data_IF_957358692859
#
_entry.id   IF_957358692859
#
_cell.length_a   1.000
_cell.length_b   1.000
_cell.length_c   1.000
_cell.angle_alpha   90.00
_cell.angle_beta   90.00
_cell.angle_gamma   90.00
#
_symmetry.space_group_name_H-M   'P 1'
#
loop_
_entity.id
_entity.type
_entity.pdbx_description
1 polymer ?
#
# COMPACT_ATOMS: atom_id res chain seq x y z
N UNK A 1 6.22 -12.53 -9.14
CA UNK A 1 5.57 -12.94 -7.92
C UNK A 1 4.92 -14.19 -8.18
N UNK A 2 4.57 -14.64 -9.07
CA UNK A 2 4.01 -16.37 -8.88
C UNK A 2 5.19 -16.91 -8.68
N UNK A 3 6.03 -17.09 -9.80
CA UNK A 3 7.42 -17.66 -9.61
C UNK A 3 8.42 -17.75 -8.40
N UNK A 4 8.15 -16.89 -7.90
CA UNK A 4 9.34 -16.24 -6.95
C UNK A 4 8.38 -17.11 -5.53
N UNK A 5 7.09 -16.91 -5.44
CA UNK A 5 6.36 -17.28 -4.18
C UNK A 5 6.56 -19.12 -4.29
N UNK A 6 6.19 -19.55 -6.01
CA UNK A 6 6.15 -20.89 -5.91
C UNK A 6 7.30 -21.52 -5.62
N UNK A 7 8.45 -20.65 -6.02
CA UNK A 7 10.03 -21.56 -5.07
C UNK A 7 10.72 -21.19 -3.75
N UNK A 8 9.41 -20.03 -3.04
CA UNK A 8 9.86 -20.08 -1.83
C UNK A 8 9.81 -21.49 -1.20
N UNK A 9 11.22 -21.53 -0.42
CA UNK A 9 10.67 -22.75 0.54
C UNK A 9 9.56 -22.82 1.53
N UNK A 10 8.60 -23.99 2.10
CA UNK A 10 8.02 -24.24 3.09
C UNK A 10 8.87 -23.61 4.45
N UNK A 11 8.55 -22.93 5.48
CA UNK A 11 9.09 -22.50 6.70
C UNK A 11 9.13 -23.88 7.52
N UNK A 12 10.13 -23.99 7.55
CA UNK A 12 10.36 -25.34 8.83
C UNK A 12 11.31 -24.94 9.56
N UNK A 13 11.84 -24.61 10.50
CA UNK A 13 12.60 -24.50 11.83
C UNK A 13 13.24 -25.03 12.87
N UNK A 14 14.07 -25.18 12.60
CA UNK A 14 14.82 -25.90 14.25
C UNK A 14 15.27 -24.99 14.74
N UNK A 15 14.65 -25.54 16.60
CA UNK A 15 14.33 -24.55 17.64
C UNK A 15 15.55 -24.89 18.19
N UNK A 16 15.51 -26.42 18.75
CA UNK A 16 16.91 -27.01 19.24
C UNK A 16 17.46 -27.98 18.58
N UNK A 17 18.39 -28.55 18.38
CA UNK A 17 19.07 -30.03 17.91
C UNK A 17 20.29 -30.04 18.70
N UNK A 18 20.31 -30.03 20.10
CA UNK A 18 21.44 -30.72 20.79
C UNK A 18 22.30 -32.33 20.71
N UNK A 19 21.41 -33.09 20.04
CA UNK A 19 21.93 -34.41 19.80
C UNK A 19 21.12 -35.32 20.77
N UNK A 20 20.48 -34.54 22.31
CA UNK A 20 19.88 -35.61 23.38
C UNK A 20 18.37 -35.00 23.47
N UNK A 21 17.78 -33.70 22.30
CA UNK A 21 16.46 -33.43 22.28
C UNK A 21 16.51 -32.36 20.71
N UNK A 22 15.10 -32.54 20.13
CA UNK A 22 15.04 -31.80 19.07
C UNK A 22 14.16 -31.13 19.31
N UNK A 23 13.33 -30.09 18.93
CA UNK A 23 12.26 -29.51 18.95
C UNK A 23 12.58 -28.13 17.36
N UNK A 24 11.35 -28.79 16.65
CA UNK A 24 11.22 -28.12 15.19
C UNK A 24 9.57 -27.30 15.11
N UNK A 25 9.74 -26.55 14.69
CA UNK A 25 8.33 -25.67 14.23
C UNK A 25 7.87 -25.91 12.82
N UNK A 26 6.73 -26.45 12.33
CA UNK A 26 6.25 -26.79 11.12
C UNK A 26 5.38 -25.61 10.88
N UNK A 27 4.39 -25.18 9.59
CA UNK A 27 3.94 -24.81 8.82
C UNK A 27 2.52 -25.21 8.58
N UNK A 28 1.59 -25.83 8.69
CA UNK A 28 0.43 -26.37 8.66
C UNK A 28 -0.30 -25.70 7.65
N UNK A 29 -1.31 -26.04 6.50
CA UNK A 29 -2.22 -25.04 6.39
C UNK A 29 -3.46 -24.43 7.46
N UNK A 30 -4.28 -23.60 6.76
CA UNK A 30 -5.08 -23.27 7.52
C UNK A 30 -6.14 -24.07 7.37
N UNK A 31 -6.17 -23.92 6.26
CA UNK A 31 -7.78 -24.41 5.44
C UNK A 31 -8.21 -23.38 4.10
N UNK A 32 -9.07 -22.78 4.28
CA UNK A 32 -9.65 -21.83 3.13
C UNK A 32 -9.53 -20.13 3.62
N UNK A 33 -9.18 -19.68 2.58
CA UNK A 33 -8.40 -18.31 2.63
C UNK A 33 -9.70 -17.18 1.98
N UNK A 34 -10.22 -16.44 2.49
CA UNK A 34 -10.86 -15.57 2.01
C UNK A 34 -10.15 -14.33 1.54
N UNK A 35 -10.10 -14.36 0.07
CA UNK A 35 -8.73 -13.01 -0.07
C UNK A 35 -9.91 -12.13 -0.89
N UNK A 36 -10.25 -10.67 0.11
CA UNK A 36 -11.05 -9.87 -0.48
C UNK A 36 -9.60 -8.32 -1.46
N UNK A 37 -9.94 -8.44 -2.82
CA UNK A 37 -9.31 -7.25 -3.14
C UNK A 37 -9.59 -6.34 -3.44
N UNK A 38 -8.79 -4.84 -3.48
CA UNK A 38 -9.42 -3.65 -3.73
C UNK A 38 -9.17 -3.51 -5.54
N UNK A 39 -9.70 -2.43 -5.58
CA UNK A 39 -9.72 -1.75 -7.13
C UNK A 39 -8.11 -1.29 -8.28
N UNK A 40 -7.36 -0.88 -7.17
CA UNK A 40 -6.04 0.60 -7.16
C UNK A 40 -5.13 -0.82 -8.16
N UNK A 41 -5.06 -1.95 -7.64
CA UNK A 41 -3.86 -3.01 -7.86
C UNK A 41 -4.19 -4.07 -8.13
N UNK A 42 -5.63 -4.10 -8.84
CA UNK A 42 -6.41 -5.70 -8.67
C UNK A 42 -5.65 -7.31 -9.28
N UNK A 43 -5.15 -7.39 -9.67
CA UNK A 43 -4.36 -8.36 -10.28
C UNK A 43 -3.35 -8.64 -9.44
N UNK A 44 -2.34 -7.76 -9.11
CA UNK A 44 -1.36 -7.81 -8.32
C UNK A 44 -1.60 -8.16 -7.10
N UNK A 45 -2.44 -7.36 -6.37
CA UNK A 45 -3.28 -7.64 -4.99
C UNK A 45 -3.63 -8.86 -4.90
N UNK A 46 -4.26 -9.52 -5.91
CA UNK A 46 -4.91 -10.84 -6.30
C UNK A 46 -3.92 -12.02 -6.06
N UNK A 47 -2.50 -11.52 -6.46
CA UNK A 47 -1.17 -12.95 -6.88
C UNK A 47 -1.13 -12.82 -5.51
N UNK A 48 -0.93 -11.39 -5.03
CA UNK A 48 0.02 -11.48 -3.56
C UNK A 48 -0.84 -12.58 -2.59
N UNK A 49 -2.16 -12.33 -2.33
CA UNK A 49 -2.96 -13.19 -1.50
C UNK A 49 -3.34 -14.71 -1.80
N UNK A 50 -3.36 -15.10 -3.51
CA UNK A 50 -3.90 -16.58 -3.72
C UNK A 50 -2.57 -17.12 -3.58
N UNK A 51 -1.65 -16.30 -4.08
CA UNK A 51 -0.31 -17.65 -4.46
C UNK A 51 0.53 -17.82 -3.38
N UNK A 52 0.62 -16.94 -1.88
CA UNK A 52 1.67 -17.59 -0.99
C UNK A 52 0.19 -18.77 -0.18
N UNK A 53 -1.18 -18.45 -0.30
CA UNK A 53 -1.76 -19.23 0.33
C UNK A 53 -2.28 -20.62 -0.58
N UNK A 54 -2.12 -20.85 -1.48
CA UNK A 54 -1.74 -21.83 -2.73
C UNK A 54 -0.29 -22.23 -1.97
N UNK A 55 0.57 -21.94 -1.91
CA UNK A 55 1.49 -22.41 -1.66
C UNK A 55 1.78 -23.07 -0.06
N UNK A 56 1.03 -22.44 0.88
CA UNK A 56 1.00 -22.82 1.68
C UNK A 56 -0.63 -24.09 1.70
N UNK A 57 -0.61 -24.56 0.64
CA UNK A 57 -1.72 -25.36 0.74
C UNK A 57 -2.93 -25.19 1.68
N UNK A 58 -3.41 -23.82 1.30
CA UNK A 58 -4.53 -23.59 1.39
C UNK A 58 -5.62 -23.24 0.03
N UNK A 59 -6.80 -23.59 0.32
CA UNK A 59 -8.01 -23.39 -0.78
C UNK A 59 -8.23 -21.64 -0.64
N UNK A 60 -8.77 -21.63 -2.08
CA UNK A 60 -8.89 -19.54 -1.79
C UNK A 60 -10.15 -19.72 -2.27
N UNK A 61 -11.21 -18.44 -1.56
CA UNK A 61 -12.13 -18.03 -2.00
C UNK A 61 -11.64 -16.46 -2.43
N UNK A 62 -11.60 -16.09 -3.41
CA UNK A 62 -11.23 -14.98 -3.72
C UNK A 62 -12.60 -13.92 -3.86
N UNK A 63 -12.46 -12.74 -3.60
CA UNK A 63 -13.40 -11.70 -4.08
C UNK A 63 -13.03 -10.57 -4.61
N UNK A 64 -12.83 -9.83 -5.69
CA UNK A 64 -12.28 -9.17 -6.84
C UNK A 64 -13.15 -8.12 -6.02
N UNK A 65 -12.80 -6.57 -6.23
CA UNK A 65 -13.97 -5.54 -5.78
C UNK A 65 -14.96 -5.34 -7.19
N UNK A 66 -16.07 -5.05 -7.25
CA UNK A 66 -16.59 -4.69 -7.83
C UNK A 66 -16.70 -3.96 -9.19
N UNK A 67 -15.82 -2.71 -8.81
CA UNK A 67 -14.93 -1.99 -9.57
C UNK A 67 -13.99 -2.45 -11.29
N UNK A 68 -13.23 -3.60 -10.61
CA UNK A 68 -12.37 -4.55 -11.27
C UNK A 68 -12.48 -5.94 -11.07
N UNK A 69 -13.60 -6.57 -11.39
CA UNK A 69 -14.17 -7.73 -11.18
C UNK A 69 -13.39 -8.40 -12.48
N UNK A 70 -13.69 -8.21 -13.62
CA UNK A 70 -13.28 -8.40 -15.25
C UNK A 70 -11.98 -9.25 -14.98
N UNK A 71 -10.70 -8.36 -14.25
CA UNK A 71 -9.58 -8.75 -14.42
C UNK A 71 -9.28 -9.90 -13.84
N UNK A 72 -9.68 -9.83 -12.33
CA UNK A 72 -9.63 -10.71 -11.34
C UNK A 72 -10.33 -11.82 -12.31
N UNK A 73 -11.61 -12.65 -12.78
CA UNK A 73 -12.20 -13.61 -13.57
C UNK A 73 -10.97 -14.13 -14.51
N UNK A 74 -10.16 -13.14 -14.70
CA UNK A 74 -9.40 -13.47 -16.11
C UNK A 74 -8.52 -14.37 -15.56
N UNK A 75 -8.03 -13.83 -14.75
CA UNK A 75 -6.81 -14.12 -13.94
C UNK A 75 -7.10 -15.58 -13.42
N UNK A 76 -7.87 -15.63 -12.66
CA UNK A 76 -8.45 -16.50 -11.89
C UNK A 76 -9.06 -18.39 -12.93
N UNK A 77 -9.83 -17.59 -14.41
CA UNK A 77 -9.65 -18.56 -14.81
C UNK A 77 -8.42 -19.01 -15.93
N UNK A 78 -7.43 -18.07 -15.61
CA UNK A 78 -6.32 -18.86 -16.69
C UNK A 78 -5.59 -19.61 -15.40
N UNK A 79 -5.52 -19.17 -13.69
CA UNK A 79 -4.63 -20.52 -12.82
C UNK A 79 -5.62 -21.81 -12.91
N UNK A 80 -6.92 -21.39 -12.82
CA UNK A 80 -7.73 -22.65 -13.03
C UNK A 80 -7.82 -24.00 -14.50
N UNK A 81 -6.62 -23.04 -15.34
CA UNK A 81 -6.92 -24.08 -16.04
C UNK A 81 -5.61 -25.42 -15.94
N UNK A 82 -4.53 -24.79 -14.39
CA UNK A 82 -3.45 -25.90 -14.01
C UNK A 82 -3.78 -26.20 -12.62
N UNK A 83 -4.85 -25.58 -11.85
CA UNK A 83 -5.24 -25.73 -10.42
C UNK A 83 -6.26 -27.12 -9.84
N UNK A 84 -6.02 -28.26 -9.24
CA UNK A 84 -7.63 -29.36 -9.47
C UNK A 84 -8.56 -27.89 -8.82
N UNK A 85 -10.00 -28.86 -9.32
CA UNK A 85 -11.41 -27.98 -9.23
C UNK A 85 -11.59 -27.95 -7.74
N UNK A 86 -12.06 -26.49 -7.50
CA UNK A 86 -12.24 -26.42 -6.11
C UNK A 86 -11.52 -25.73 -5.54
N UNK A 87 -9.89 -26.01 -5.84
CA UNK A 87 -8.89 -25.44 -4.93
C UNK A 87 -8.73 -23.29 -5.30
N UNK A 88 -9.17 -22.99 -6.35
CA UNK A 88 -9.58 -21.25 -6.28
C UNK A 88 -10.64 -20.82 -6.71
N UNK A 89 -11.37 -20.44 -6.39
CA UNK A 89 -12.93 -19.92 -6.40
C UNK A 89 -12.75 -18.61 -6.55
N UNK A 90 -13.98 -17.87 -7.47
CA UNK A 90 -13.81 -16.54 -7.44
C UNK A 90 -15.48 -16.36 -6.96
N UNK A 91 -16.18 -15.24 -6.17
CA UNK A 91 -17.14 -15.02 -6.26
C UNK A 91 -17.51 -13.05 -6.16
N UNK A 92 -18.25 -13.03 -7.05
CA UNK A 92 -18.44 -11.11 -7.49
C UNK A 92 -19.30 -10.71 -6.91
N UNK A 93 -19.22 -9.48 -6.29
CA UNK A 93 -20.28 -9.07 -5.31
C UNK A 93 -20.09 -7.71 -4.60
N UNK A 94 -20.59 -6.88 -4.32
CA UNK A 94 -20.76 -5.82 -3.11
C UNK A 94 -20.03 -5.60 -2.08
N UNK A 95 -19.93 -4.89 -1.15
CA UNK A 95 -19.88 -4.91 -0.02
C UNK A 95 -20.35 -6.54 1.06
N UNK A 96 -21.32 -6.38 0.93
CA UNK A 96 -22.96 -7.36 1.35
C UNK A 96 -22.51 -8.72 1.08
N UNK A 97 -21.76 -9.14 -0.17
CA UNK A 97 -20.78 -10.35 -0.15
C UNK A 97 -19.53 -10.64 0.48
N UNK A 98 -18.71 -9.72 0.54
CA UNK A 98 -18.06 -9.41 1.51
C UNK A 98 -18.16 -9.45 3.18
N UNK A 99 -18.96 -9.16 3.33
CA UNK A 99 -19.64 -9.68 4.71
C UNK A 99 -19.60 -11.18 5.17
N UNK A 100 -20.69 -11.37 4.21
CA UNK A 100 -20.80 -13.18 4.19
C UNK A 100 -19.64 -13.78 4.32
N UNK A 101 -18.59 -13.01 3.49
CA UNK A 101 -17.04 -14.11 3.26
C UNK A 101 -16.42 -14.29 4.77
N UNK A 102 -16.70 -12.83 5.15
CA UNK A 102 -16.18 -12.59 6.74
C UNK A 102 -16.66 -13.45 7.11
N UNK A 103 -18.15 -12.96 7.69
CA UNK A 103 -18.82 -13.96 8.90
C UNK A 103 -18.75 -15.70 8.61
N UNK A 104 -18.51 -16.37 7.42
CA UNK A 104 -18.40 -17.72 7.10
C UNK A 104 -17.75 -18.75 7.95
N UNK A 105 -18.37 -19.29 9.14
CA UNK A 105 -17.41 -20.68 9.41
C UNK A 105 -16.75 -21.53 8.05
N UNK A 106 -16.80 -21.16 7.26
CA UNK A 106 -16.53 -21.84 6.70
C UNK A 106 -14.74 -21.40 5.84
N UNK A 107 -14.74 -20.80 6.51
CA UNK A 107 -13.29 -19.58 6.09
C UNK A 107 -12.28 -19.15 7.04
N UNK A 108 -11.06 -20.16 7.16
CA UNK A 108 -10.22 -19.90 7.89
C UNK A 108 -9.51 -18.95 8.24
N UNK A 109 -9.10 -17.81 7.39
CA UNK A 109 -8.75 -16.92 7.44
C UNK A 109 -9.38 -15.68 6.35
N UNK A 110 -8.75 -14.44 6.76
CA UNK A 110 -9.26 -13.80 5.95
C UNK A 110 -7.73 -12.82 5.37
N UNK A 111 -7.85 -12.72 4.27
CA UNK A 111 -6.89 -11.71 3.60
C UNK A 111 -7.90 -10.62 3.13
N UNK A 112 -7.27 -9.28 3.34
CA UNK A 112 -8.34 -7.88 2.98
C UNK A 112 -6.82 -6.76 2.97
N UNK A 113 -7.08 -6.09 1.90
CA UNK A 113 -6.78 -5.05 1.49
C UNK A 113 -7.39 -3.83 1.27
N UNK A 114 -7.84 -2.68 1.72
CA UNK A 114 -8.66 -1.71 1.40
C UNK A 114 -8.76 -0.90 2.21
N UNK A 115 -9.73 -0.18 2.65
CA UNK A 115 -9.60 0.94 3.39
C UNK A 115 -9.75 0.26 5.15
N UNK A 116 -9.38 1.63 5.68
CA UNK A 116 -8.95 1.38 7.33
C UNK A 116 -10.48 0.73 8.28
N UNK A 117 -11.14 1.79 7.39
CA UNK A 117 -13.20 1.72 7.88
C UNK A 117 -13.23 0.25 7.79
N UNK A 118 -13.04 -0.03 6.58
CA UNK A 118 -13.79 -1.33 6.04
C UNK A 118 -12.66 -2.61 6.69
N UNK A 119 -11.48 -2.54 7.28
CA UNK A 119 -10.84 -3.28 8.24
C UNK A 119 -11.30 -3.48 9.46
N UNK A 120 -11.57 -2.54 9.83
CA UNK A 120 -12.39 -2.32 11.57
C UNK A 120 -13.45 -3.27 11.54
N UNK A 121 -14.45 -2.71 10.32
CA UNK A 121 -15.67 -3.87 10.38
C UNK A 121 -15.49 -5.26 10.59
N UNK A 122 -14.27 -5.59 9.22
CA UNK A 122 -14.10 -7.03 9.01
C UNK A 122 -13.22 -7.28 10.71
N UNK A 123 -12.54 -7.13 11.38
CA UNK A 123 -12.59 -7.27 12.77
C UNK A 123 -13.50 -7.70 13.36
N UNK A 124 -14.42 -6.38 13.57
CA UNK A 124 -15.62 -6.71 14.57
C UNK A 124 -16.12 -8.00 14.35
N UNK A 125 -16.57 -7.99 12.81
CA UNK A 125 -17.85 -9.52 12.53
C UNK A 125 -16.33 -10.67 12.13
N UNK A 126 -15.51 -10.79 12.63
CA UNK A 126 -14.97 -12.15 12.34
C UNK A 126 -14.11 -12.24 13.90
N UNK A 127 -14.74 -11.51 15.23
CA UNK A 127 -14.27 -11.81 16.03
C UNK A 127 -15.03 -13.43 16.96
N UNK A 128 -16.00 -13.75 16.36
CA UNK A 128 -16.88 -14.84 17.15
C UNK A 128 -16.40 -15.92 16.70
N UNK A 129 -15.43 -16.08 16.07
CA UNK A 129 -14.95 -17.52 15.46
C UNK A 129 -13.48 -17.46 15.49
N UNK A 130 -13.15 -16.43 16.32
CA UNK A 130 -11.29 -16.08 15.99
C UNK A 130 -10.56 -16.13 14.80
N UNK A 131 -10.83 -16.21 13.84
CA UNK A 131 -10.97 -16.14 12.75
C UNK A 131 -9.51 -15.28 12.17
N UNK A 132 -8.41 -15.87 11.86
CA UNK A 132 -7.04 -14.94 11.58
C UNK A 132 -6.78 -14.25 10.26
N UNK A 133 -6.48 -13.06 10.42
CA UNK A 133 -6.38 -11.67 9.92
C UNK A 133 -5.47 -11.32 8.87
N UNK A 134 -4.81 -11.11 7.52
CA UNK A 134 -4.28 -10.14 7.25
C UNK A 134 -4.75 -9.06 6.73
N UNK A 135 -4.47 -7.47 7.50
CA UNK A 135 -5.09 -6.62 6.75
C UNK A 135 -4.51 -5.40 6.37
N UNK A 136 -4.31 -5.46 5.26
CA UNK A 136 -3.33 -4.52 4.44
C UNK A 136 -4.02 -2.99 4.13
N UNK A 137 -4.49 -2.28 5.27
CA UNK A 137 -5.07 -0.93 4.86
C UNK A 137 -4.27 0.06 4.47
N UNK A 138 -5.08 1.35 4.48
CA UNK A 138 -5.06 2.57 4.04
C UNK A 138 -3.28 2.98 4.96
N UNK A 139 -2.72 4.17 4.12
CA UNK A 139 -1.37 5.02 4.33
C UNK A 139 -1.50 6.15 4.54
N UNK A 140 -0.96 7.07 5.05
CA UNK A 140 -0.42 8.53 4.33
C UNK A 140 1.27 8.53 4.91
N UNK A 141 1.96 7.79 3.82
CA UNK A 141 3.22 7.51 4.31
C UNK A 141 3.77 9.18 3.78
N UNK A 142 4.91 9.43 4.77
CA UNK A 142 5.52 10.55 5.05
C UNK A 142 6.85 10.43 4.52
N UNK A 143 7.40 11.25 3.21
CA UNK A 143 8.94 11.60 2.77
C UNK A 143 9.53 12.54 3.28
N UNK A 144 10.90 12.58 4.50
CA UNK A 144 11.47 13.10 4.58
C UNK A 144 12.60 13.27 3.91
N UNK A 145 12.78 14.88 3.31
CA UNK A 145 14.33 14.92 2.40
C UNK A 145 14.87 16.12 3.59
N UNK A 146 16.42 15.35 3.42
CA UNK A 146 17.43 15.96 3.85
C UNK A 146 18.04 16.91 3.65
N UNK A 147 18.90 18.06 3.61
CA UNK A 147 19.62 19.17 3.01
C UNK A 147 20.82 18.92 2.55
N UNK A 148 21.15 17.72 2.34
CA UNK A 148 22.49 17.35 1.91
C UNK A 148 22.54 16.46 0.59
N UNK A 149 20.80 16.32 -0.20
CA UNK A 149 20.76 16.09 -1.54
C UNK A 149 20.79 17.03 -2.65
N UNK A 150 20.63 16.84 -3.73
CA UNK A 150 20.46 17.36 -5.10
C UNK A 150 19.43 17.04 -5.06
N UNK A 151 18.37 18.59 -5.45
CA UNK A 151 16.52 18.53 -5.73
C UNK A 151 16.31 17.52 -6.91
N UNK A 152 17.04 18.37 -7.79
CA UNK A 152 16.89 17.31 -9.59
C UNK A 152 17.25 15.64 -9.56
N UNK A 153 17.88 15.74 -8.93
CA UNK A 153 18.96 13.94 -8.66
C UNK A 153 17.31 13.28 -7.93
N UNK A 154 16.67 13.83 -6.83
CA UNK A 154 15.63 13.26 -6.14
C UNK A 154 14.05 13.19 -6.74
N UNK A 155 13.90 13.94 -7.88
CA UNK A 155 12.77 14.92 -8.18
C UNK A 155 12.28 13.32 -8.93
N UNK A 156 12.55 12.93 -9.63
CA UNK A 156 11.82 11.50 -10.55
C UNK A 156 11.78 10.28 -9.55
N UNK A 157 12.23 9.84 -8.01
CA UNK A 157 11.88 8.79 -7.77
C UNK A 157 11.00 10.07 -6.47
N UNK A 158 10.95 11.12 -5.93
CA UNK A 158 9.49 11.74 -5.27
C UNK A 158 8.41 11.57 -6.08
N UNK A 159 8.39 12.22 -7.55
CA UNK A 159 7.64 11.91 -8.66
C UNK A 159 6.67 10.44 -8.61
N UNK A 160 7.39 9.37 -8.93
CA UNK A 160 6.86 7.81 -9.02
C UNK A 160 6.85 7.64 -7.54
N UNK A 161 7.06 8.27 -6.57
CA UNK A 161 6.84 7.42 -4.94
C UNK A 161 5.06 8.00 -4.92
N UNK A 162 4.88 9.79 -5.37
CA UNK A 162 4.05 10.15 -5.02
C UNK A 162 2.82 10.03 -5.85
N UNK A 163 3.06 9.52 -7.56
CA UNK A 163 1.94 9.62 -8.44
C UNK A 163 1.27 8.07 -9.54
N UNK A 164 2.30 7.63 -8.92
CA UNK A 164 2.12 6.26 -9.85
C UNK A 164 0.78 5.54 -9.58
N UNK A 165 0.40 5.22 -10.45
CA UNK A 165 -1.21 4.40 -10.73
C UNK A 165 -1.89 5.84 -10.25
N UNK A 166 -1.41 7.15 -11.10
CA UNK A 166 -2.24 8.42 -10.63
C UNK A 166 -2.45 8.64 -8.95
N UNK A 167 -1.38 8.64 -7.89
CA UNK A 167 -1.03 8.66 -6.67
C UNK A 167 -2.29 7.40 -5.50
N UNK A 168 -3.37 6.58 -6.78
CA UNK A 168 -3.81 5.48 -6.04
C UNK A 168 -3.08 4.34 -5.66
N UNK A 169 -2.41 4.75 -4.95
CA UNK A 169 -1.56 3.56 -4.03
C UNK A 169 -1.53 3.79 -2.37
N UNK A 170 -2.00 2.58 -1.71
CA UNK A 170 -1.53 2.78 -0.18
C UNK A 170 -0.41 3.38 0.18
N UNK A 171 0.32 2.48 -0.28
CA UNK A 171 2.11 3.24 -0.24
C UNK A 171 2.42 4.11 -1.05
N UNK A 172 1.76 5.16 -1.41
CA UNK A 172 2.42 6.01 -2.19
C UNK A 172 2.71 6.94 -0.99
N UNK A 173 3.34 8.28 -1.62
CA UNK A 173 3.97 8.90 -1.07
C UNK A 173 3.24 10.22 -0.76
N UNK A 174 2.32 10.46 0.31
CA UNK A 174 1.77 11.28 0.44
C UNK A 174 1.47 12.67 1.03
N UNK A 175 2.78 12.39 1.67
CA UNK A 175 2.93 13.88 2.56
C UNK A 175 4.51 14.16 2.59
N UNK A 176 4.91 14.99 2.17
CA UNK A 176 6.52 15.32 1.43
C UNK A 176 7.23 16.36 2.94
N UNK A 177 7.62 16.18 3.38
CA UNK A 177 8.79 16.83 4.22
C UNK A 177 9.95 17.76 3.92
N UNK A 178 9.73 18.77 3.21
CA UNK A 178 11.22 19.13 3.26
C UNK A 178 11.96 20.18 3.57
N UNK A 179 13.39 20.52 4.20
CA UNK A 179 14.14 21.38 4.52
C UNK A 179 13.92 22.65 4.42
N UNK A 180 13.60 24.09 4.92
CA UNK A 180 14.09 25.70 4.44
C UNK A 180 14.90 25.84 3.62
N UNK A 181 16.43 25.28 4.17
CA UNK A 181 17.21 25.70 3.23
C UNK A 181 17.32 24.91 1.48
N UNK A 182 16.76 23.89 1.14
CA UNK A 182 16.40 23.68 0.11
C UNK A 182 15.25 23.27 -0.53
N UNK A 183 14.12 23.82 0.12
CA UNK A 183 12.54 23.80 -0.46
C UNK A 183 12.29 24.23 -1.52
N UNK A 184 12.59 25.43 -2.05
CA UNK A 184 11.82 26.24 -3.07
C UNK A 184 12.37 25.38 -4.36
N UNK A 185 13.92 24.89 -4.05
CA UNK A 185 14.38 23.92 -5.15
C UNK A 185 13.80 22.85 -5.09
N UNK A 186 13.26 22.04 -4.08
CA UNK A 186 12.89 20.64 -4.41
C UNK A 186 11.19 20.74 -4.88
N UNK A 187 10.47 22.07 -4.77
CA UNK A 187 9.16 22.38 -5.06
C UNK A 187 9.59 22.61 -6.55
N UNK A 188 10.43 23.26 -6.77
CA UNK A 188 10.63 23.83 -8.42
C UNK A 188 10.80 22.63 -9.23
N UNK A 189 11.95 21.65 -8.71
CA UNK A 189 12.11 20.82 -9.70
C UNK A 189 11.40 19.51 -9.68
N UNK A 190 10.53 19.29 -8.52
CA UNK A 190 9.54 18.45 -8.93
C UNK A 190 8.22 18.58 -9.61
N UNK A 191 7.52 20.21 -9.13
CA UNK A 191 6.78 20.91 -10.37
C UNK A 191 7.13 20.87 -11.48
N UNK A 192 8.65 21.14 -12.11
CA UNK A 192 9.30 21.48 -13.49
C UNK A 192 9.21 19.52 -13.75
N UNK A 193 9.56 18.61 -13.62
CA UNK A 193 8.98 17.06 -13.52
C UNK A 193 7.48 16.60 -14.15
N UNK A 194 6.52 16.67 -13.12
CA UNK A 194 5.33 16.77 -12.81
C UNK A 194 4.91 17.14 -14.16
N UNK A 195 4.94 18.92 -14.58
CA UNK A 195 4.34 19.35 -15.61
C UNK A 195 4.68 18.37 -16.93
N UNK A 196 5.84 17.80 -17.06
CA UNK A 196 5.80 16.94 -18.67
C UNK A 196 5.34 15.88 -18.59
N UNK A 197 4.68 15.16 -17.64
CA UNK A 197 4.35 13.50 -17.79
C UNK A 197 3.01 13.92 -18.11
N UNK A 198 2.50 12.96 -19.61
CA UNK A 198 1.20 13.17 -20.19
C UNK A 198 0.62 12.57 -19.13
N UNK A 199 -0.85 12.62 -19.63
CA UNK A 199 -1.96 12.42 -18.42
C UNK A 199 -3.13 12.43 -19.63
N UNK A 200 -4.20 11.52 -19.76
CA UNK A 200 -5.15 11.38 -20.68
C UNK A 200 -5.56 9.68 -21.16
N UNK A 201 -6.10 9.15 -22.06
CA UNK A 201 -6.49 8.27 -21.70
C UNK A 201 -5.81 6.84 -22.16
N UNK A 202 -6.00 6.37 -21.17
CA UNK A 202 -5.04 4.96 -20.99
C UNK A 202 -4.87 3.66 -22.15
N UNK A 203 -5.58 4.07 -23.31
CA UNK A 203 -5.53 3.02 -24.51
C UNK A 203 -4.21 3.51 -25.67
N UNK A 204 -4.16 5.11 -25.37
CA UNK A 204 -2.77 6.04 -25.77
C UNK A 204 -1.63 6.02 -25.34
N UNK A 205 -0.92 5.01 -25.78
CA UNK A 205 0.12 4.69 -25.33
C UNK A 205 1.24 5.82 -25.04
N UNK A 206 0.78 7.31 -25.48
CA UNK A 206 1.92 8.01 -25.08
C UNK A 206 1.11 8.71 -23.75
N UNK A 207 0.35 8.44 -23.45
CA UNK A 207 -0.31 8.74 -22.05
C UNK A 207 0.55 7.74 -20.99
N UNK A 208 0.80 8.08 -19.75
CA UNK A 208 1.30 7.62 -18.57
C UNK A 208 0.40 7.42 -17.15
N UNK A 209 -0.24 8.37 -16.77
CA UNK A 209 -1.09 8.46 -15.70
C UNK A 209 -2.97 8.76 -16.77
N UNK A 210 -3.61 7.69 -15.82
CA UNK A 210 -4.89 7.91 -16.23
C UNK A 210 -5.84 9.00 -15.16
N UNK A 211 -7.09 8.33 -15.85
CA UNK A 211 -8.19 9.21 -14.72
C UNK A 211 -8.13 8.31 -12.97
N UNK A 212 -8.87 9.21 -11.89
CA UNK A 212 -9.49 8.58 -11.26
C UNK A 212 -10.27 7.56 -11.27
N UNK A 213 -10.27 6.15 -10.29
CA UNK A 213 -11.24 4.97 -10.83
C UNK A 213 -12.72 5.36 -10.81
N UNK A 214 -12.87 6.40 -9.70
CA UNK A 214 -14.42 6.69 -9.32
C UNK A 214 -14.59 7.50 -8.98
N UNK A 215 -16.30 8.38 -8.71
CA UNK A 215 -16.71 9.36 -8.31
C UNK A 215 -16.28 9.71 -7.13
N UNK A 216 -16.92 8.56 -6.44
CA UNK A 216 -15.94 8.93 -4.62
C UNK A 216 -14.83 9.36 -4.80
N UNK A 217 -13.85 9.05 -5.02
CA UNK A 217 -12.24 8.82 -5.12
C UNK A 217 -12.28 10.19 -6.06
N UNK A 218 -12.80 10.56 -6.43
CA UNK A 218 -12.50 12.27 -7.58
C UNK A 218 -13.06 13.83 -6.42
N UNK A 219 -14.25 12.85 -5.89
CA UNK A 219 -14.70 13.99 -4.88
C UNK A 219 -13.32 13.92 -3.67
N UNK A 220 -13.03 12.99 -3.09
CA UNK A 220 -11.99 13.02 -1.65
C UNK A 220 -11.37 13.73 -2.77
N UNK A 221 -10.60 13.56 -3.31
CA UNK A 221 -9.25 14.32 -3.89
C UNK A 221 -9.30 16.28 -4.32
N UNK A 222 -10.81 15.98 -5.01
CA UNK A 222 -11.22 18.04 -5.49
C UNK A 222 -11.38 18.44 -3.90
N UNK A 223 -12.35 17.88 -3.32
CA UNK A 223 -12.49 17.99 -1.79
C UNK A 223 -11.15 18.34 -0.72
N UNK A 224 -10.01 17.54 -0.55
CA UNK A 224 -9.20 18.15 -0.17
C UNK A 224 -7.84 19.16 -0.35
N UNK A 225 -7.57 19.07 -2.20
CA UNK A 225 -7.06 19.97 -2.42
C UNK A 225 -7.93 21.42 -2.16
N UNK A 226 -9.15 21.74 -2.45
CA UNK A 226 -9.81 22.81 -1.89
C UNK A 226 -9.56 23.38 -0.76
N UNK A 227 -9.88 22.30 0.27
CA UNK A 227 -9.50 22.60 2.20
C UNK A 227 -8.20 23.01 2.06
N UNK A 228 -6.80 22.49 1.03
CA UNK A 228 -6.03 23.08 1.18
C UNK A 228 -5.51 25.21 0.66
N UNK A 229 -6.24 24.51 -0.48
CA UNK A 229 -5.98 26.25 -0.70
C UNK A 229 -6.55 27.20 -0.05
N UNK A 230 -8.08 27.17 0.63
CA UNK A 230 -8.98 27.51 1.93
C UNK A 230 -8.37 27.78 3.22
N UNK A 231 -7.11 26.87 2.92
CA UNK A 231 -6.22 26.95 4.10
C UNK A 231 -4.72 27.71 3.96
N UNK A 232 -4.69 28.52 2.90
CA UNK A 232 -3.57 29.19 2.68
C UNK A 232 -2.94 28.24 1.53
N UNK A 233 -2.63 27.28 1.42
CA UNK A 233 -1.70 26.10 0.63
C UNK A 233 -1.64 26.77 -0.85
N UNK A 234 -0.61 26.66 -1.66
CA UNK A 234 0.13 27.53 -2.77
C UNK A 234 0.00 26.53 -3.33
N UNK A 235 -0.75 26.23 -4.53
CA UNK A 235 -1.08 25.27 -5.29
C UNK A 235 0.22 25.49 -6.60
N UNK A 236 0.96 24.71 -7.00
CA UNK A 236 2.10 24.89 -7.79
C UNK A 236 1.97 24.25 -9.05
N UNK A 237 1.35 23.15 -8.84
CA UNK A 237 1.07 22.29 -10.20
C UNK A 237 -0.55 21.97 -9.71
N UNK A 238 -1.43 22.08 -11.16
CA UNK A 238 -2.33 21.27 -11.17
C UNK A 238 -3.74 21.84 -10.44
N UNK A 239 -4.48 21.66 -9.28
CA UNK A 239 -5.25 22.32 -8.52
C UNK A 239 -6.55 22.75 -9.06
N UNK A 240 -6.94 21.78 -10.06
CA UNK A 240 -8.40 21.95 -10.51
C UNK A 240 -8.60 20.72 -11.04
N UNK A 241 -10.16 20.62 -11.60
CA UNK A 241 -10.08 19.07 -12.43
C UNK A 241 -9.94 19.27 -14.11
N UNK A 242 -9.10 18.50 -14.30
CA UNK A 242 -9.09 18.49 -15.81
C UNK A 242 -10.29 18.39 -16.79
N UNK A 243 -11.31 18.68 -16.87
CA UNK A 243 -12.37 18.18 -17.76
C UNK A 243 -12.66 17.60 -18.86
N UNK A 244 -11.66 18.36 -19.18
CA UNK A 244 -11.46 18.86 -21.11
C UNK A 244 -10.90 17.40 -21.86
N UNK A 245 -10.28 16.48 -20.42
CA UNK A 245 -9.89 14.84 -20.58
C UNK A 245 -10.98 14.05 -20.33
N UNK A 246 -11.89 14.33 -19.56
CA UNK A 246 -13.22 13.73 -19.15
C UNK A 246 -13.64 13.85 -17.34
N UNK A 247 -14.43 13.29 -16.97
CA UNK A 247 -15.24 13.26 -15.83
C UNK A 247 -14.71 13.10 -14.79
N UNK A 248 -13.39 12.28 -14.90
CA UNK A 248 -12.85 12.01 -13.47
C UNK A 248 -10.96 11.81 -13.34
N UNK A 249 -10.65 13.01 -14.56
CA UNK A 249 -9.25 13.85 -14.95
C UNK A 249 -9.48 13.91 -13.95
N UNK A 250 -8.06 14.32 -12.98
CA UNK A 250 -7.76 14.97 -11.67
C UNK A 250 -6.23 15.44 -12.32
N UNK A 251 -5.80 16.03 -12.63
CA UNK A 251 -4.21 16.16 -12.62
C UNK A 251 -3.11 16.12 -11.78
N UNK A 252 -2.15 15.73 -12.25
CA UNK A 252 -0.91 16.20 -10.91
C UNK A 252 -1.14 17.38 -10.15
N UNK A 253 -1.23 17.14 -9.02
CA UNK A 253 -1.39 18.53 -8.23
C UNK A 253 -0.42 18.65 -6.79
N UNK A 254 0.25 19.76 -6.91
CA UNK A 254 1.17 19.75 -5.92
C UNK A 254 1.04 21.52 -5.23
N UNK A 255 0.73 21.09 -3.74
CA UNK A 255 0.35 22.05 -3.10
C UNK A 255 1.73 22.32 -2.09
N UNK A 256 2.14 23.81 -2.02
CA UNK A 256 3.29 23.98 -0.76
C UNK A 256 2.82 24.88 -0.04
N UNK A 257 3.46 24.76 0.95
CA UNK A 257 3.17 25.85 2.17
C UNK A 257 1.73 25.35 3.23
N UNK A 258 1.57 24.64 2.82
CA UNK A 258 0.86 23.89 3.68
C UNK A 258 1.60 22.73 5.26
N UNK A 259 0.89 22.41 5.91
CA UNK A 259 1.33 22.28 7.58
C UNK A 259 0.00 21.26 7.72
N UNK A 260 0.60 20.35 8.60
CA UNK A 260 -0.34 19.63 9.95
C UNK A 260 -1.80 20.59 10.36
N UNK A 261 -2.79 19.34 10.16
CA UNK A 261 -4.17 20.46 10.65
C UNK A 261 -4.52 20.89 9.32
N UNK A 262 -3.89 20.70 8.58
CA UNK A 262 -4.81 20.88 6.81
C UNK A 262 -4.98 19.41 6.54
N UNK A 263 -6.38 19.70 6.11
CA UNK A 263 -7.05 18.09 5.55
C UNK A 263 -6.25 17.45 4.35
N UNK A 264 -5.54 18.24 3.47
CA UNK A 264 -4.82 17.43 2.12
C UNK A 264 -3.30 16.83 3.20
N UNK A 265 -3.21 17.57 4.41
CA UNK A 265 -1.90 16.44 4.81
C UNK A 265 -2.27 15.65 5.95
N UNK A 266 -3.14 15.59 6.57
CA UNK A 266 -3.77 14.64 8.02
C UNK A 266 -5.00 13.96 6.84
N UNK A 267 -5.48 13.70 5.78
CA UNK A 267 -6.45 12.51 5.52
C UNK A 267 -5.60 12.26 4.54
N UNK A 268 -5.90 10.88 4.37
CA UNK A 268 -5.47 9.88 3.02
C UNK A 268 -6.12 10.13 1.83
N UNK A 269 -5.42 10.96 0.79
CA UNK A 269 -5.91 11.49 -0.68
C UNK A 269 -6.42 10.41 -1.63
N UNK A 270 -5.45 9.31 -1.34
CA UNK A 270 -5.33 8.77 -2.32
C UNK A 270 -5.59 9.02 -4.00
N UNK A 271 -4.92 9.85 -4.57
CA UNK A 271 -5.25 10.48 -5.90
C UNK A 271 -3.95 11.15 -5.67
N UNK A 272 -4.05 11.96 -7.20
CA UNK A 272 -2.49 12.89 -7.44
C UNK A 272 -2.34 14.16 -6.89
N UNK A 273 -2.58 14.04 -5.79
CA UNK A 273 -2.20 15.77 -5.10
C UNK A 273 -1.18 15.60 -3.86
N UNK A 274 -0.29 16.33 -4.07
CA UNK A 274 0.77 16.21 -2.99
C UNK A 274 0.72 17.08 -2.18
N UNK A 275 0.77 17.39 -0.74
CA UNK A 275 1.10 18.37 0.17
C UNK A 275 2.67 18.53 0.43
N UNK A 276 3.44 19.45 0.61
CA UNK A 276 4.97 19.46 0.49
C UNK A 276 4.98 20.91 1.64
N UNK A 277 5.71 20.11 2.81
CA UNK A 277 5.51 20.58 4.27
C UNK A 277 7.00 21.23 4.27
N UNK A 278 7.06 22.48 4.62
CA UNK A 278 8.16 22.69 5.03
C UNK A 278 8.56 22.63 6.48
N UNK A 279 9.97 22.22 6.96
CA UNK A 279 10.76 21.85 8.08
C UNK A 279 11.82 22.76 8.38
N UNK A 280 12.27 23.10 9.38
CA UNK A 280 13.31 23.98 10.18
C UNK A 280 14.40 22.99 11.10
N UNK A 281 13.68 22.23 11.56
CA UNK A 281 14.64 20.82 12.69
C UNK A 281 13.58 19.59 11.71
N UNK A 282 14.68 18.77 11.72
CA UNK A 282 14.36 17.23 11.32
C UNK A 282 13.45 16.58 12.64
N UNK A 283 13.65 16.97 13.51
CA UNK A 283 12.73 15.99 15.33
C UNK A 283 11.47 16.46 15.00
N UNK A 284 11.18 17.96 14.62
CA UNK A 284 9.45 17.94 13.94
C UNK A 284 9.14 17.46 13.02
N UNK A 285 10.54 17.35 11.87
CA UNK A 285 9.46 16.03 10.73
C UNK A 285 9.20 14.69 11.18
N UNK A 286 10.24 14.16 12.00
CA UNK A 286 9.87 13.07 12.15
C UNK A 286 8.69 12.64 13.30
N UNK A 287 8.35 13.82 14.39
CA UNK A 287 7.07 14.18 15.48
C UNK A 287 5.92 13.74 14.08
N UNK A 288 6.04 14.82 12.90
CA UNK A 288 4.80 15.40 12.34
C UNK A 288 4.53 13.63 11.49
N UNK A 289 5.66 13.12 10.67
CA UNK A 289 5.35 11.67 9.87
C UNK A 289 4.72 10.78 10.85
N UNK A 290 5.25 10.66 12.50
CA UNK A 290 4.80 9.51 12.88
C UNK A 290 3.71 10.41 14.07
N UNK A 291 2.83 11.36 14.04
CA UNK A 291 1.73 11.83 14.33
C UNK A 291 -0.09 11.40 14.17
N UNK A 292 0.17 10.72 13.17
CA UNK A 292 -0.98 10.12 12.12
C UNK A 292 -1.15 8.12 12.76
N UNK A 293 -2.39 8.08 13.21
CA UNK A 293 -2.65 6.71 13.21
C UNK A 293 -2.90 6.15 11.89
N UNK A 294 -1.64 6.17 11.17
CA UNK A 294 -1.40 5.77 9.83
C UNK A 294 0.20 5.30 10.01
N UNK A 295 0.57 4.42 9.39
CA UNK A 295 2.21 3.43 9.48
C UNK A 295 2.16 2.40 8.24
N UNK A 296 1.95 3.03 7.09
CA UNK A 296 2.12 1.85 6.08
C UNK A 296 3.55 1.76 5.44
N UNK A 297 3.97 2.98 4.74
CA UNK A 297 4.97 3.48 4.43
C UNK A 297 5.60 4.67 4.87
N UNK A 298 6.81 4.81 4.96
CA UNK A 298 7.45 6.02 4.64
C UNK A 298 8.90 6.33 4.23
N UNK A 299 9.87 6.95 4.09
CA UNK A 299 10.93 7.58 3.07
C UNK A 299 11.76 8.56 3.38
N UNK A 300 12.98 8.22 3.47
CA UNK A 300 14.12 8.85 3.65
C UNK A 300 14.73 9.62 2.68
N UNK A 301 15.06 10.67 1.93
CA UNK A 301 15.86 11.24 1.09
C UNK A 301 17.23 11.95 1.42
N UNK A 302 18.33 11.29 1.36
CA UNK A 302 19.74 11.97 2.13
C UNK A 302 21.22 11.56 0.92
N UNK A 303 22.03 12.13 0.97
CA UNK A 303 23.16 11.85 0.49
C UNK A 303 23.52 11.06 1.42
N UNK A 304 24.10 10.84 2.65
CA UNK A 304 24.37 10.06 3.63
C UNK A 304 23.67 9.82 4.23
N UNK A 305 23.50 7.99 3.16
CA UNK A 305 23.33 6.45 3.69
C UNK A 305 22.70 6.18 5.31
N UNK A 306 23.87 6.80 6.27
CA UNK A 306 24.26 6.58 7.88
C UNK A 306 23.01 7.21 8.28
N UNK A 307 23.32 8.34 7.77
CA UNK A 307 21.53 9.62 8.53
C UNK A 307 20.56 9.11 7.86
N UNK A 308 20.54 9.25 6.56
CA UNK A 308 19.10 8.16 6.61
C UNK A 308 18.44 7.08 7.08
N UNK A 309 19.51 6.12 7.26
CA UNK A 309 19.52 5.02 8.08
C UNK A 309 18.75 5.27 9.70
N UNK A 310 19.53 6.18 10.03
CA UNK A 310 19.13 6.77 11.49
C UNK A 310 18.06 7.16 11.77
N UNK A 311 17.57 8.09 10.77
CA UNK A 311 15.82 8.66 10.96
C UNK A 311 15.29 7.07 10.44
N UNK A 312 15.41 6.80 9.63
CA UNK A 312 14.25 5.62 9.05
C UNK A 312 14.73 4.79 10.10
N UNK A 313 15.12 4.42 11.05
CA UNK A 313 14.80 3.54 12.38
C UNK A 313 13.71 4.02 13.25
N UNK A 314 13.76 5.25 13.33
CA UNK A 314 12.60 6.57 14.21
C UNK A 314 11.40 6.08 13.49
N UNK A 315 11.32 6.27 12.23
CA UNK A 315 9.57 6.64 11.56
C UNK A 315 8.86 4.99 12.16
N UNK A 316 7.63 5.34 12.46
CA UNK A 316 6.46 4.09 12.72
C UNK A 316 6.27 3.71 11.48
N UNK A 317 6.43 3.14 11.22
CA UNK A 317 6.01 2.50 9.40
C UNK A 317 6.53 1.28 9.75
N UNK A 318 5.59 0.10 8.94
CA UNK A 318 5.95 -1.45 8.62
C UNK A 318 7.41 -1.05 7.43
N UNK A 319 7.20 -0.35 6.34
CA UNK A 319 8.22 -0.10 5.35
C UNK A 319 8.74 1.41 5.93
N UNK A 320 10.25 1.26 5.32
CA UNK A 320 10.94 2.94 5.08
C UNK A 320 11.91 2.72 4.40
N UNK A 321 11.69 2.92 3.25
CA UNK A 321 12.55 3.25 2.68
C UNK A 321 13.63 4.58 2.10
N UNK A 322 14.99 4.03 1.62
CA UNK A 322 15.97 5.08 1.87
C UNK A 322 16.05 5.66 0.07
N UNK A 323 16.20 6.85 -0.30
CA UNK A 323 16.41 7.25 -1.46
C UNK A 323 15.11 6.51 -2.95
N UNK A 324 14.28 6.11 -2.14
CA UNK A 324 13.25 5.69 -3.12
C UNK A 324 11.63 5.98 -2.12
N UNK A 325 10.89 5.32 -2.90
CA UNK A 325 9.44 5.36 -2.21
C UNK A 325 8.42 3.77 -2.74
N UNK A 326 8.04 3.27 -2.25
CA UNK A 326 6.80 2.60 -2.89
C UNK A 326 7.25 1.24 -3.14
N UNK A 327 8.78 1.00 -3.68
CA UNK A 327 9.22 0.01 -4.40
C UNK A 327 8.74 -1.42 -3.47
N UNK A 328 8.28 -2.47 -3.94
CA UNK A 328 7.99 -3.74 -3.06
C UNK A 328 8.61 -4.93 -3.90
N UNK A 329 9.20 -5.75 -2.93
CA UNK A 329 9.95 -7.19 -3.34
C UNK A 329 9.45 -8.27 -3.07
N UNK A 330 9.41 -9.34 -3.41
CA UNK A 330 8.27 -10.64 -3.03
C UNK A 330 9.23 -10.90 -2.41
N UNK A 331 10.47 -10.92 -1.93
CA UNK A 331 11.30 -11.75 -0.63
C UNK A 331 11.14 -10.85 0.63
N UNK A 332 11.15 -9.77 0.58
CA UNK A 332 10.43 -8.78 1.49
C UNK A 332 9.23 -8.72 2.25
N UNK A 333 9.16 -8.99 3.70
CA UNK A 333 8.23 -8.69 4.29
C UNK A 333 7.71 -7.38 4.18
N UNK A 334 5.99 -7.10 4.38
CA UNK A 334 5.36 -6.11 3.87
C UNK A 334 4.07 -6.23 4.59
N UNK A 335 4.12 -5.07 4.98
CA UNK A 335 2.51 -5.16 6.39
C UNK A 335 2.62 -3.48 7.40
N UNK A 336 1.16 -2.96 7.46
CA UNK A 336 1.34 -1.98 7.73
C UNK A 336 1.42 -2.22 9.72
N UNK A 337 1.52 -0.82 10.35
CA UNK A 337 1.49 -0.94 11.47
C UNK A 337 0.10 0.33 12.36
N UNK A 338 -0.13 0.32 13.45
CA UNK A 338 -1.14 1.76 13.52
C UNK A 338 -2.55 1.31 12.86
N UNK A 339 -3.19 2.16 12.29
CA UNK A 339 -4.01 2.06 11.61
C UNK A 339 -4.29 1.49 10.18
N UNK A 340 -2.83 1.99 9.75
CA UNK A 340 -2.78 1.02 8.51
C UNK A 340 -2.53 -0.49 8.59
N UNK A 341 -3.13 -1.36 9.49
CA UNK A 341 -3.27 -2.65 9.63
C UNK A 341 -2.08 -3.47 10.28
N UNK A 342 -2.61 -4.96 9.99
CA UNK A 342 -1.32 -5.86 10.75
C UNK A 342 -1.47 -7.17 9.63
N UNK A 343 -0.50 -7.93 10.37
CA UNK A 343 -0.08 -9.25 9.66
C UNK A 343 1.23 -8.79 8.63
N UNK A 344 1.83 -9.70 7.79
CA UNK A 344 2.84 -10.11 7.18
C UNK A 344 2.50 -10.17 5.24
N UNK A 345 2.35 -9.74 4.51
CA UNK A 345 2.39 -10.55 3.14
C UNK A 345 4.27 -10.26 3.05
N UNK A 346 4.29 -11.44 1.74
CA UNK A 346 5.38 -11.85 0.89
C UNK A 346 6.74 -12.15 1.90
N UNK A 347 7.91 -12.86 1.27
CA UNK A 347 9.03 -13.34 1.95
C UNK A 347 8.72 -14.80 2.60
N UNK A 348 8.97 -15.60 3.19
CA UNK A 348 8.72 -16.15 4.53
C UNK A 348 8.21 -16.07 5.72
N UNK A 349 7.95 -14.70 5.97
CA UNK A 349 7.13 -14.38 6.63
C UNK A 349 5.79 -14.18 6.51
N UNK A 350 5.68 -13.67 5.31
CA UNK A 350 4.35 -13.52 4.75
C UNK A 350 3.36 -15.38 4.52
N UNK A 351 4.62 -16.14 4.26
CA UNK A 351 4.12 -17.71 4.30
C UNK A 351 3.62 -18.82 5.39
N UNK A 352 4.47 -18.50 6.15
CA UNK A 352 3.93 -18.68 7.77
C UNK A 352 3.13 -17.76 8.17
N UNK A 353 2.18 -16.65 8.00
CA UNK A 353 1.36 -16.09 8.81
C UNK A 353 0.01 -16.28 7.93
N UNK A 354 0.23 -17.37 6.93
CA UNK A 354 -0.64 -18.59 6.19
C UNK A 354 -0.45 -19.79 6.36
N UNK A 355 -0.16 -19.88 7.78
CA UNK A 355 -0.12 -21.34 8.04
C UNK A 355 -0.33 -21.56 9.69
N UNK A 356 -0.72 -22.52 10.36
CA UNK A 356 -0.86 -23.03 11.44
C UNK A 356 0.44 -23.48 12.06
N UNK A 357 1.22 -22.72 12.91
CA UNK A 357 2.09 -23.33 13.52
C UNK A 357 2.21 -24.34 14.58
N UNK A 358 2.85 -26.13 13.92
CA UNK A 358 2.90 -27.03 14.91
C UNK A 358 4.50 -27.10 15.04
N UNK A 359 4.28 -26.96 16.68
CA UNK A 359 5.90 -27.82 17.07
C UNK A 359 6.12 -29.41 17.27
N UNK A 360 6.93 -29.76 16.96
CA UNK A 360 7.37 -31.34 17.14
C UNK A 360 8.70 -31.22 17.77
N UNK A 361 8.60 -32.01 18.92
CA UNK A 361 9.65 -32.32 19.76
C UNK A 361 9.64 -33.15 20.65
N UNK A 362 11.02 -33.91 20.51
CA UNK A 362 11.30 -35.31 21.17
C UNK A 362 12.84 -35.35 21.98
#
# INVERSE_FOLDING_TARGET
WLRVTADTPLPVETIIDDGDTFAEMHYRPLGTVGAITPWNWPMMIAIWQIAPSLRMGNTVVQKPSEYTSLSGLALNFILNTVLPEGVLNTVVGAGDLGARIVESEKIDKIMFTGSTRTGKRIVEASSGNLKRRTLELGGNDAGIVLDDVDPKAIAEGLFWGAFINTGQTCAALKRLYVPDSIYDEVVAALADLAGKVPMGNGLDEENVLGPLQNRQQFDIVSRLVEDAKANGGRVVLGGAPATELGELFYPVTIVADVADGVALVDEEQFGPALPVIRYSDVEDAIASANGLDAGLGASVWASDRADARRIATRLQSGTVWINSHGGLHPMVPFGGVKGSGYGLEFGVEGLKSLGVPQVING
#
